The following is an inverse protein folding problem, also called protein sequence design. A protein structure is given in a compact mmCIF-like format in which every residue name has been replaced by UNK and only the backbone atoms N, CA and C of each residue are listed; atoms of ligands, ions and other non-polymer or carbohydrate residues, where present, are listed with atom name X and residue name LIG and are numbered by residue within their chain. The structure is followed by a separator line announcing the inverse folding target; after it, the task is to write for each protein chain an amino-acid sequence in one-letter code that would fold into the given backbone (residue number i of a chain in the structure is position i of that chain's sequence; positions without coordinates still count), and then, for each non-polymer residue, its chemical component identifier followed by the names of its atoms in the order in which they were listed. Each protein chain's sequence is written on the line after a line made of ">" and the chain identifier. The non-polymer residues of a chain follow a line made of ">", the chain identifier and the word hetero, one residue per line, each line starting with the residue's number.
data_IF_255496195537
#
_entry.id   IF_255496195537
#
_cell.length_a   1.000
_cell.length_b   1.000
_cell.length_c   1.000
_cell.angle_alpha   90.00
_cell.angle_beta   90.00
_cell.angle_gamma   90.00
#
_symmetry.space_group_name_H-M   'P 1'
#
loop_
_entity.id
_entity.type
_entity.pdbx_description
1 polymer ?
#
# COMPACT_ATOMS: atom_id res chain seq x y z
N UNK A 1 -6.34 -14.43 4.02
CA UNK A 1 -5.37 -12.98 3.47
C UNK A 1 -5.82 -12.41 2.65
N UNK A 2 -6.28 -11.08 2.64
CA UNK A 2 -6.83 -10.52 2.17
C UNK A 2 -6.08 -10.15 1.07
N UNK A 3 -6.23 -11.19 -0.02
CA UNK A 3 -4.76 -10.96 -1.10
C UNK A 3 -4.52 -9.53 -2.40
N UNK A 4 -6.19 -9.19 -2.29
CA UNK A 4 -6.61 -8.14 -2.68
C UNK A 4 -5.52 -6.48 -2.89
N UNK A 5 -5.82 -6.53 -1.37
CA UNK A 5 -5.09 -5.33 -0.87
C UNK A 5 -3.28 -5.58 -1.02
N UNK A 6 -2.68 -6.23 -0.99
CA UNK A 6 -1.22 -6.36 -1.26
C UNK A 6 -1.36 -6.62 -2.86
N UNK A 7 -1.90 -6.97 -3.77
CA UNK A 7 -0.97 -7.24 -5.26
C UNK A 7 -1.33 -6.09 -6.46
N UNK A 8 -1.15 -5.80 -7.37
CA UNK A 8 -1.82 -5.07 -8.20
C UNK A 8 -2.78 -6.08 -9.06
N UNK A 9 -3.99 -5.08 -9.43
CA UNK A 9 -5.40 -6.01 -9.85
C UNK A 9 -5.05 -7.23 -10.86
N UNK A 10 -4.24 -7.02 -12.25
CA UNK A 10 -4.07 -7.90 -12.63
C UNK A 10 -3.55 -9.00 -12.16
N UNK A 11 -2.43 -9.19 -10.86
CA UNK A 11 -1.85 -10.37 -10.34
C UNK A 11 -3.08 -11.07 -9.88
N UNK A 12 -3.92 -9.97 -8.88
CA UNK A 12 -4.73 -10.53 -7.48
C UNK A 12 -6.15 -11.24 -8.59
N UNK A 13 -6.47 -10.71 -9.95
CA UNK A 13 -7.17 -11.93 -10.77
C UNK A 13 -7.16 -12.74 -10.88
N UNK A 14 -5.68 -13.05 -11.18
CA UNK A 14 -4.84 -14.29 -11.73
C UNK A 14 -4.98 -15.47 -10.72
N UNK A 15 -4.25 -14.67 -9.73
CA UNK A 15 -4.00 -15.48 -8.05
C UNK A 15 -5.52 -16.20 -7.83
N UNK A 16 -6.75 -15.33 -7.82
CA UNK A 16 -8.21 -15.76 -7.78
C UNK A 16 -8.82 -17.27 -8.22
N UNK A 17 -8.45 -17.09 -9.63
CA UNK A 17 -8.94 -18.00 -10.61
C UNK A 17 -7.95 -18.99 -10.37
N UNK A 18 -6.83 -18.63 -10.31
CA UNK A 18 -5.87 -20.03 -9.93
C UNK A 18 -6.45 -20.98 -8.37
N UNK A 19 -6.53 -20.03 -7.57
CA UNK A 19 -7.64 -20.16 -6.41
C UNK A 19 -8.93 -21.07 -6.37
N UNK A 20 -9.32 -20.65 -7.19
CA UNK A 20 -10.56 -21.14 -7.19
C UNK A 20 -10.46 -22.42 -8.08
N UNK A 21 -9.51 -22.87 -8.85
CA UNK A 21 -9.26 -23.92 -9.64
C UNK A 21 -8.69 -25.07 -8.88
N UNK A 22 -7.70 -24.81 -7.68
CA UNK A 22 -6.94 -25.80 -7.10
C UNK A 22 -6.39 -25.13 -5.77
N UNK A 23 -6.33 -25.41 -4.74
CA UNK A 23 -5.62 -25.30 -3.40
C UNK A 23 -4.01 -25.10 -3.48
N UNK A 24 -3.45 -24.35 -2.71
CA UNK A 24 -2.20 -23.96 -3.07
C UNK A 24 -1.66 -25.47 -2.15
N UNK A 25 -2.30 -25.97 -1.14
CA UNK A 25 -1.44 -27.24 -0.50
C UNK A 25 -1.14 -28.42 -1.69
N UNK A 26 -1.60 -28.31 -2.14
CA UNK A 26 -1.84 -29.51 -3.69
C UNK A 26 -0.72 -28.83 -4.16
N UNK A 27 -0.56 -27.87 -4.52
CA UNK A 27 1.16 -27.72 -5.35
C UNK A 27 2.33 -27.96 -4.41
N UNK A 28 3.05 -28.57 -5.61
CA UNK A 28 4.61 -29.28 -5.27
C UNK A 28 5.41 -28.67 -6.07
N UNK A 29 6.60 -28.38 -5.85
CA UNK A 29 7.53 -27.59 -6.33
C UNK A 29 8.54 -28.52 -7.18
N UNK A 30 8.26 -28.64 -8.71
CA UNK A 30 9.22 -29.32 -9.69
C UNK A 30 10.42 -28.75 -9.62
N UNK A 31 11.57 -29.31 -9.85
CA UNK A 31 12.50 -28.55 -10.12
C UNK A 31 13.00 -28.49 -11.39
N UNK A 32 13.17 -27.41 -11.99
CA UNK A 32 13.68 -26.98 -13.31
C UNK A 32 13.73 -27.37 -14.46
N UNK A 33 15.11 -28.28 -13.95
CA UNK A 33 15.16 -29.50 -14.96
C UNK A 33 14.13 -30.52 -15.42
N UNK A 34 13.87 -31.09 -14.57
CA UNK A 34 12.37 -31.88 -14.65
C UNK A 34 11.22 -31.62 -14.98
N UNK A 35 10.97 -29.66 -14.94
CA UNK A 35 9.52 -29.35 -15.51
C UNK A 35 9.19 -29.49 -17.14
N UNK A 36 8.35 -30.63 -17.44
CA UNK A 36 7.89 -30.76 -19.06
C UNK A 36 7.73 -29.40 -19.30
N UNK A 37 6.62 -28.43 -18.72
CA UNK A 37 6.49 -27.27 -19.54
C UNK A 37 7.87 -26.61 -20.38
N UNK A 38 8.76 -26.45 -20.09
CA UNK A 38 10.23 -25.92 -20.40
C UNK A 38 10.38 -26.82 -21.83
N UNK A 39 9.79 -27.72 -22.49
CA UNK A 39 10.53 -28.69 -23.75
C UNK A 39 9.10 -27.66 -24.17
N UNK A 40 7.88 -27.05 -23.97
CA UNK A 40 7.23 -26.29 -25.21
C UNK A 40 7.33 -24.67 -25.04
N UNK A 41 7.68 -24.50 -23.69
CA UNK A 41 7.77 -22.86 -23.60
C UNK A 41 8.93 -22.67 -24.20
N UNK A 42 10.16 -23.80 -24.67
CA UNK A 42 11.59 -23.11 -25.30
C UNK A 42 11.46 -23.53 -26.66
N UNK A 43 10.07 -23.51 -27.37
CA UNK A 43 9.93 -23.68 -29.15
C UNK A 43 10.49 -24.76 -29.62
N UNK A 44 10.24 -25.96 -28.84
CA UNK A 44 10.62 -26.88 -29.14
C UNK A 44 9.01 -27.72 -30.70
N UNK A 45 9.69 -28.28 -31.62
CA UNK A 45 8.88 -28.82 -32.62
C UNK A 45 7.55 -29.70 -32.02
N UNK A 46 6.59 -28.82 -32.77
CA UNK A 46 5.93 -29.85 -32.12
C UNK A 46 6.03 -31.54 -32.29
N UNK A 47 6.15 -32.37 -33.83
CA UNK A 47 6.89 -33.45 -33.52
C UNK A 47 7.80 -34.07 -32.76
N UNK A 48 9.10 -33.20 -32.36
CA UNK A 48 9.77 -33.72 -31.43
C UNK A 48 9.56 -33.78 -29.86
N UNK A 49 8.17 -32.47 -29.64
CA UNK A 49 7.34 -32.66 -28.29
C UNK A 49 6.76 -33.75 -28.23
N UNK A 50 6.62 -34.73 -28.84
CA UNK A 50 5.41 -35.66 -29.04
C UNK A 50 6.58 -37.11 -28.48
N UNK A 51 7.77 -36.58 -29.42
CA UNK A 51 8.59 -37.75 -29.42
C UNK A 51 8.96 -37.55 -27.68
N UNK A 52 9.34 -36.68 -27.00
CA UNK A 52 9.16 -36.46 -25.82
C UNK A 52 8.44 -37.08 -24.29
N UNK A 53 9.00 -38.11 -24.21
CA UNK A 53 8.40 -38.65 -23.04
C UNK A 53 7.73 -38.39 -21.63
N UNK A 54 8.91 -37.14 -21.54
CA UNK A 54 8.24 -36.55 -20.43
C UNK A 54 7.59 -35.52 -20.49
N UNK A 55 7.53 -35.16 -21.25
CA UNK A 55 6.10 -33.71 -22.04
C UNK A 55 4.65 -34.44 -21.58
N UNK A 56 4.56 -35.94 -22.23
CA UNK A 56 3.17 -36.26 -22.17
C UNK A 56 3.28 -37.44 -20.72
N UNK A 57 4.28 -37.65 -20.11
CA UNK A 57 3.68 -38.97 -18.86
C UNK A 57 4.17 -37.85 -17.68
N UNK A 58 5.28 -37.15 -17.62
CA UNK A 58 5.51 -36.00 -17.04
C UNK A 58 6.95 -36.61 -16.37
N UNK A 59 7.68 -36.23 -15.25
CA UNK A 59 8.68 -36.60 -14.59
C UNK A 59 8.41 -38.35 -14.32
N UNK A 60 9.59 -39.16 -13.93
CA UNK A 60 9.71 -40.48 -13.37
C UNK A 60 9.24 -40.30 -11.91
N UNK A 61 9.26 -39.75 -11.62
CA UNK A 61 9.09 -39.35 -9.76
C UNK A 61 7.84 -39.38 -9.28
N UNK A 62 7.12 -39.08 -10.67
CA UNK A 62 5.40 -38.85 -10.25
C UNK A 62 5.21 -40.62 -10.46
N UNK A 63 5.48 -41.43 -10.83
CA UNK A 63 5.20 -42.96 -10.62
C UNK A 63 5.97 -43.41 -9.44
N UNK A 64 6.46 -42.74 -8.80
CA UNK A 64 6.74 -43.75 -7.74
C UNK A 64 5.79 -43.37 -6.27
N UNK A 65 6.12 -43.63 -4.86
CA UNK A 65 5.61 -43.52 -4.31
C UNK A 65 6.05 -41.96 -4.07
N UNK A 66 4.88 -41.41 -3.59
CA UNK A 66 5.06 -40.09 -3.18
C UNK A 66 6.11 -39.91 -1.64
N UNK A 67 6.37 -40.83 -1.28
CA UNK A 67 7.70 -41.06 -0.22
C UNK A 67 9.00 -40.77 -1.04
N UNK A 68 9.09 -40.87 -2.09
CA UNK A 68 10.24 -41.10 -3.00
C UNK A 68 9.78 -39.51 -3.83
N UNK A 69 9.14 -38.70 -3.48
CA UNK A 69 9.19 -37.71 -4.21
C UNK A 69 9.82 -36.57 -3.86
N UNK A 70 10.59 -35.72 -4.42
CA UNK A 70 11.72 -34.97 -4.21
C UNK A 70 11.28 -34.00 -2.96
N UNK A 71 12.37 -33.85 -2.41
CA UNK A 71 11.88 -32.71 -0.45
C UNK A 71 11.59 -31.76 -0.95
N UNK A 72 10.35 -30.69 -0.61
CA UNK A 72 10.24 -29.27 -0.97
C UNK A 72 11.17 -28.76 -0.29
N UNK A 73 11.40 -27.55 -0.89
CA UNK A 73 11.90 -26.19 -0.64
C UNK A 73 11.50 -26.10 0.96
N UNK A 74 12.41 -25.44 1.61
CA UNK A 74 11.77 -25.03 2.69
C UNK A 74 11.11 -23.69 2.32
N UNK A 75 10.19 -23.59 2.95
CA UNK A 75 9.47 -22.30 2.77
C UNK A 75 10.72 -21.03 2.14
N UNK A 76 10.47 -20.29 0.76
CA UNK A 76 10.81 -18.99 0.66
C UNK A 76 10.74 -18.09 1.75
N UNK A 77 11.87 -17.62 2.31
CA UNK A 77 11.56 -16.66 3.07
C UNK A 77 11.09 -15.20 2.76
N UNK A 78 10.38 -15.02 3.12
CA UNK A 78 9.26 -13.65 3.39
C UNK A 78 10.11 -12.56 2.74
N UNK A 79 9.81 -12.51 1.17
CA UNK A 79 10.79 -11.42 1.20
C UNK A 79 9.37 -10.94 -0.08
N UNK A 80 8.38 -10.14 0.71
CA UNK A 80 7.55 -9.85 -0.46
C UNK A 80 7.94 -8.17 -0.68
N UNK A 81 8.47 -7.80 -0.11
CA UNK A 81 8.85 -6.15 0.13
C UNK A 81 9.67 -5.90 -1.17
N UNK A 82 10.80 -6.50 -1.72
CA UNK A 82 10.90 -6.24 -2.91
C UNK A 82 10.41 -6.96 -4.21
N UNK A 83 9.46 -7.85 -4.39
CA UNK A 83 8.74 -8.04 -5.60
C UNK A 83 7.74 -7.00 -6.16
N UNK A 84 8.05 -6.68 -7.81
CA UNK A 84 7.88 -5.83 -8.41
C UNK A 84 6.20 -6.13 -8.41
N UNK A 85 5.60 -7.42 -8.28
CA UNK A 85 4.17 -7.35 -8.20
C UNK A 85 3.36 -7.28 -7.06
N UNK A 86 3.83 -6.78 -6.17
CA UNK A 86 3.06 -6.44 -4.78
C UNK A 86 3.10 -4.92 -5.03
N UNK A 87 1.94 -4.43 -4.80
CA UNK A 87 1.72 -3.05 -4.49
C UNK A 87 2.56 -2.76 -3.23
N UNK A 88 3.46 -1.46 -3.66
CA UNK A 88 4.34 -0.34 -2.85
C UNK A 88 2.67 0.21 -1.79
N UNK A 89 2.91 -0.15 -0.42
CA UNK A 89 2.24 0.59 0.16
C UNK A 89 2.34 1.88 0.42
N UNK A 90 1.95 2.95 -0.70
CA UNK A 90 1.90 4.07 -0.63
C UNK A 90 0.92 4.43 0.55
N UNK A 91 1.30 4.79 1.69
CA UNK A 91 0.57 5.53 2.78
C UNK A 91 -0.03 6.38 2.16
N UNK A 92 -0.81 6.87 1.76
CA UNK A 92 -2.42 7.76 1.64
C UNK A 92 -2.63 8.42 2.50
N UNK A 93 -1.68 8.89 3.63
CA UNK A 93 -2.39 10.00 4.62
C UNK A 93 -3.61 10.50 4.38
N UNK A 94 -4.84 10.25 4.82
CA UNK A 94 -6.03 11.10 4.12
C UNK A 94 -5.84 12.56 5.28
N UNK A 95 -5.39 13.88 4.14
CA UNK A 95 -5.56 14.54 4.55
C UNK A 95 -7.16 15.37 5.33
N UNK A 96 -7.49 15.06 6.05
CA UNK A 96 -8.39 15.91 6.03
C UNK A 96 -8.41 17.63 6.19
N UNK A 97 -8.78 17.67 5.17
CA UNK A 97 -8.96 19.43 5.04
C UNK A 97 -9.36 20.28 6.60
N UNK A 98 -8.50 20.31 6.95
CA UNK A 98 -9.20 21.24 8.47
C UNK A 98 -9.60 22.56 7.66
N UNK A 99 -10.60 23.01 8.18
CA UNK A 99 -11.24 24.27 8.09
C UNK A 99 -10.16 25.59 8.22
N UNK A 100 -9.50 25.06 9.25
CA UNK A 100 -8.15 25.92 8.70
C UNK A 100 -7.36 26.69 7.62
N UNK A 101 -7.19 25.27 6.98
CA UNK A 101 -6.30 25.45 5.44
C UNK A 101 -7.51 26.66 4.84
N UNK A 102 -8.59 25.81 4.47
CA UNK A 102 -9.23 26.60 3.41
C UNK A 102 -9.67 28.10 3.77
N UNK A 103 -9.41 28.64 5.10
CA UNK A 103 -9.37 30.01 5.57
C UNK A 103 -8.05 30.46 5.43
N UNK A 104 -6.81 30.23 5.27
CA UNK A 104 -5.91 30.59 4.26
C UNK A 104 -6.00 30.31 3.36
N UNK A 105 -6.32 29.34 2.64
CA UNK A 105 -6.27 29.66 0.91
C UNK A 105 -7.31 30.67 0.21
N UNK A 106 -8.05 31.31 1.08
CA UNK A 106 -8.99 32.17 0.56
C UNK A 106 -8.58 33.64 0.98
N UNK A 107 -7.14 33.60 1.81
CA UNK A 107 -7.01 35.12 1.85
C UNK A 107 -5.55 35.13 0.96
N UNK A 108 -5.08 33.76 0.16
CA UNK A 108 -4.06 34.13 -0.71
C UNK A 108 -4.93 34.35 -1.89
N UNK A 109 -6.36 33.48 -2.14
CA UNK A 109 -6.56 33.99 -3.39
C UNK A 109 -7.41 35.49 -3.66
N UNK A 110 -7.58 35.76 -2.22
CA UNK A 110 -8.58 37.25 -2.39
C UNK A 110 -7.40 38.87 -2.78
N UNK A 111 -6.15 38.42 -2.36
CA UNK A 111 -4.81 39.11 -2.77
C UNK A 111 -3.95 38.76 -3.89
N UNK A 112 -4.51 39.61 -4.85
CA UNK A 112 -3.41 39.19 -6.22
C UNK A 112 -1.68 39.98 -6.14
N UNK A 113 -1.59 40.81 -5.19
CA UNK A 113 -0.22 41.45 -4.67
C UNK A 113 0.51 41.17 -2.94
N UNK A 114 1.49 40.54 -3.43
CA UNK A 114 2.01 39.93 -2.22
C UNK A 114 2.07 40.45 -0.89
N UNK A 115 2.30 42.03 -1.01
CA UNK A 115 2.75 43.09 -0.41
C UNK A 115 1.60 43.45 0.31
N UNK A 116 0.47 43.39 -0.24
CA UNK A 116 -0.70 43.52 0.56
C UNK A 116 -1.62 42.44 1.48
N UNK A 117 -1.22 41.60 1.09
CA UNK A 117 -1.24 39.54 1.24
C UNK A 117 -0.55 40.39 2.74
N UNK A 118 0.91 40.39 2.69
CA UNK A 118 1.56 40.39 4.12
C UNK A 118 1.01 41.73 4.99
N UNK A 119 0.83 42.73 4.67
CA UNK A 119 0.11 43.52 5.25
C UNK A 119 -1.32 43.30 6.03
N UNK A 120 -1.91 42.84 5.37
CA UNK A 120 -3.54 42.21 5.68
C UNK A 120 -3.01 41.02 7.07
N UNK A 121 -2.18 40.04 6.31
CA UNK A 121 -1.86 38.95 7.87
C UNK A 121 -1.28 39.88 8.72
N UNK A 122 -0.33 40.95 8.85
CA UNK A 122 0.19 41.97 9.86
C UNK A 122 -0.83 42.31 10.74
N UNK A 123 -2.06 43.24 10.65
CA UNK A 123 -3.12 43.40 10.79
C UNK A 123 -3.83 42.48 11.66
N UNK A 124 -4.72 41.61 10.89
CA UNK A 124 -5.05 40.27 11.36
C UNK A 124 -4.29 39.90 12.83
N UNK A 125 -2.99 39.86 12.97
CA UNK A 125 -2.04 39.20 14.27
C UNK A 125 -2.45 40.00 15.42
N UNK A 126 -1.83 41.77 14.91
CA UNK A 126 -1.99 42.49 15.88
C UNK A 126 -3.24 42.71 16.09
N UNK A 127 -4.71 42.45 15.59
CA UNK A 127 -6.01 42.54 16.47
C UNK A 127 -5.75 41.41 17.23
N UNK A 128 -5.51 40.33 16.49
CA UNK A 128 -5.69 39.16 18.02
C UNK A 128 -5.02 39.24 19.02
N UNK A 129 -3.47 40.15 18.91
CA UNK A 129 -2.70 40.20 20.26
C UNK A 129 -3.68 41.30 21.32
N UNK A 130 -4.34 42.77 20.40
CA UNK A 130 -5.24 43.59 20.98
C UNK A 130 -6.37 42.48 22.20
N UNK A 131 -6.81 41.95 20.97
CA UNK A 131 -8.17 41.14 21.60
C UNK A 131 -7.62 40.37 22.83
N UNK A 132 -7.14 39.35 22.72
CA UNK A 132 -6.18 38.64 24.12
C UNK A 132 -5.55 39.18 25.34
N UNK A 133 -5.13 40.19 24.61
CA UNK A 133 -4.79 41.32 26.13
C UNK A 133 -5.64 42.09 26.73
N UNK A 134 -7.01 42.51 26.02
CA UNK A 134 -8.44 43.36 26.82
C UNK A 134 -9.07 41.75 27.66
N UNK A 135 -9.06 40.01 26.96
CA UNK A 135 -9.80 39.12 27.09
C UNK A 135 -8.89 39.02 29.22
N UNK A 136 -7.47 39.32 28.73
CA UNK A 136 -6.89 38.73 30.29
C UNK A 136 -6.94 39.90 30.74
N UNK A 137 -6.96 41.16 30.94
CA UNK A 137 -7.31 42.26 31.77
C UNK A 137 -8.56 42.25 32.07
N UNK A 138 -9.91 41.55 31.46
CA UNK A 138 -11.10 41.85 31.93
C UNK A 138 -11.40 40.57 32.76
N UNK A 139 -10.39 39.08 32.65
CA UNK A 139 -10.85 38.10 33.13
C UNK A 139 -9.74 39.08 35.40
N UNK A 140 -8.45 39.69 34.65
CA UNK A 140 -7.77 40.04 36.44
C UNK A 140 -8.63 40.71 37.08
N UNK A 141 -9.56 41.81 36.33
CA UNK A 141 -10.67 42.83 36.76
C UNK A 141 -11.73 41.96 37.31
N UNK A 142 -12.15 41.10 36.81
CA UNK A 142 -13.24 40.25 37.00
C UNK A 142 -12.88 39.21 38.90
N UNK A 143 -11.74 38.59 39.00
CA UNK A 143 -11.32 37.87 40.01
C UNK A 143 -11.00 38.79 40.95
N UNK A 144 -10.04 40.28 40.92
CA UNK A 144 -9.88 41.39 42.08
C UNK A 144 -11.19 41.99 42.36
N UNK A 145 -12.27 41.96 41.55
CA UNK A 145 -13.70 42.43 42.15
C UNK A 145 -14.67 41.28 43.18
N UNK A 146 -14.20 39.66 42.72
CA UNK A 146 -14.78 39.30 43.47
C UNK A 146 -14.09 38.86 45.15
N UNK A 147 -12.65 38.61 44.96
CA UNK A 147 -11.84 38.97 45.99
C UNK A 147 -11.88 39.87 46.68
N UNK A 148 -12.89 41.19 46.30
CA UNK A 148 -12.73 42.17 47.66
C UNK A 148 -14.16 42.28 48.25
N UNK A 149 -15.44 41.53 47.73
CA UNK A 149 -16.74 41.25 48.51
C UNK A 149 -16.75 39.91 49.35
N UNK A 150 -15.39 39.41 49.09
CA UNK A 150 -15.31 38.12 50.66
C UNK A 150 -15.05 39.48 51.53
#
# INVERSE_FOLDING_TARGET
>A
MNDHTIFHMFVANRLQVIQDLSDPKQWQFVQSKENPADYASRGMDGNTLLEQRKWIQGPDFLWEDKEKWPQQPLALGETVNDDPEVKKVLNVSVVSVDDSIASVNKLFEFYSDWYRLKRAVAIILRVRKLLMERKLREKHDRTSREARAD
#
